data_IF_960637787459
#
_entry.id   IF_960637787459
#
_cell.length_a   1.000
_cell.length_b   1.000
_cell.length_c   1.000
_cell.angle_alpha   90.00
_cell.angle_beta   90.00
_cell.angle_gamma   90.00
#
_symmetry.space_group_name_H-M   'P 1'
#
loop_
_entity.id
_entity.type
_entity.pdbx_description
1 polymer ?
#
# COMPACT_ATOMS: atom_id res chain seq x y z
N UNK A 1 -30.12 -69.82 43.71
CA UNK A 1 -29.39 -67.95 44.18
C UNK A 1 -28.36 -67.58 43.85
N UNK A 2 -27.29 -68.23 44.07
CA UNK A 2 -26.15 -67.91 43.74
C UNK A 2 -25.51 -67.96 42.39
N UNK A 3 -26.05 -69.37 41.26
CA UNK A 3 -25.44 -69.66 40.55
C UNK A 3 -26.04 -68.06 39.43
N UNK A 4 -27.64 -68.25 39.48
CA UNK A 4 -28.24 -67.44 38.64
C UNK A 4 -27.72 -65.65 38.88
N UNK A 5 -27.09 -65.57 40.03
CA UNK A 5 -26.52 -64.00 40.33
C UNK A 5 -25.22 -63.68 39.83
N UNK A 6 -24.23 -65.23 39.14
CA UNK A 6 -22.97 -65.40 38.68
C UNK A 6 -23.35 -65.20 37.33
N UNK A 7 -24.13 -66.04 36.64
CA UNK A 7 -24.37 -65.47 35.55
C UNK A 7 -25.04 -64.31 34.91
N UNK A 8 -25.70 -63.77 35.52
CA UNK A 8 -26.05 -62.08 35.38
C UNK A 8 -25.17 -61.14 35.50
N UNK A 9 -23.73 -61.52 36.58
CA UNK A 9 -23.08 -60.53 36.21
C UNK A 9 -21.74 -60.99 35.34
N UNK A 10 -21.65 -62.15 34.92
CA UNK A 10 -21.12 -62.31 33.63
C UNK A 10 -21.91 -62.02 32.20
N UNK A 11 -22.65 -61.93 32.25
CA UNK A 11 -23.73 -61.26 31.15
C UNK A 11 -23.56 -60.13 31.19
N UNK A 12 -23.55 -59.11 32.16
CA UNK A 12 -23.58 -57.85 31.93
C UNK A 12 -21.88 -57.42 31.56
N UNK A 13 -21.11 -58.14 32.11
CA UNK A 13 -19.67 -57.77 32.34
C UNK A 13 -19.39 -57.98 30.50
N UNK A 14 -19.49 -59.34 29.84
CA UNK A 14 -19.66 -59.23 28.54
C UNK A 14 -20.21 -58.41 27.85
N UNK A 15 -21.45 -57.49 27.97
CA UNK A 15 -22.31 -56.53 27.58
C UNK A 15 -21.15 -55.59 27.27
N UNK A 16 -20.95 -55.33 29.23
CA UNK A 16 -20.23 -54.36 29.08
C UNK A 16 -19.02 -54.12 28.21
N UNK A 17 -18.05 -55.28 27.84
CA UNK A 17 -16.98 -55.44 27.40
C UNK A 17 -17.22 -55.15 25.29
N UNK A 18 -18.41 -55.70 25.31
CA UNK A 18 -18.71 -55.24 23.47
C UNK A 18 -18.83 -54.20 23.94
N UNK A 19 -20.14 -53.13 24.41
CA UNK A 19 -20.30 -51.95 24.18
C UNK A 19 -18.97 -51.09 24.31
N UNK A 20 -17.67 -51.33 24.87
CA UNK A 20 -16.44 -51.00 24.90
C UNK A 20 -16.29 -50.96 23.69
N UNK A 21 -15.37 -52.16 23.56
CA UNK A 21 -15.02 -52.45 21.98
C UNK A 21 -15.50 -51.92 20.71
N UNK A 22 -16.90 -51.75 20.83
CA UNK A 22 -17.68 -50.65 19.81
C UNK A 22 -17.40 -49.20 19.71
N UNK A 23 -17.26 -49.10 21.36
CA UNK A 23 -17.19 -47.28 21.39
C UNK A 23 -15.56 -47.06 20.82
N UNK A 24 -14.70 -47.78 21.06
CA UNK A 24 -13.22 -47.83 20.62
C UNK A 24 -12.99 -48.18 19.36
N UNK A 25 -13.94 -48.86 18.65
CA UNK A 25 -14.05 -48.68 17.34
C UNK A 25 -14.38 -47.45 16.42
N UNK A 26 -15.43 -47.25 16.84
CA UNK A 26 -16.19 -46.04 16.52
C UNK A 26 -15.25 -44.29 16.70
N UNK A 27 -14.59 -44.49 17.77
CA UNK A 27 -13.21 -43.70 18.13
C UNK A 27 -12.22 -43.49 17.20
N UNK A 28 -11.55 -44.99 16.60
CA UNK A 28 -10.42 -45.01 16.08
C UNK A 28 -11.13 -44.91 14.40
N UNK A 29 -12.38 -44.75 14.29
CA UNK A 29 -13.08 -44.76 12.70
C UNK A 29 -13.11 -43.19 12.79
N UNK A 30 -13.38 -42.30 13.97
CA UNK A 30 -13.47 -40.95 13.80
C UNK A 30 -11.95 -40.28 13.54
N UNK A 31 -11.24 -40.90 14.41
CA UNK A 31 -9.20 -40.56 14.43
C UNK A 31 -8.97 -40.61 13.16
N UNK A 32 -9.21 -41.40 12.10
CA UNK A 32 -8.97 -41.96 10.88
C UNK A 32 -9.34 -40.98 9.94
N UNK A 33 -10.85 -40.71 10.46
CA UNK A 33 -11.19 -39.47 9.37
C UNK A 33 -10.78 -37.97 9.30
N UNK A 34 -10.37 -38.21 10.85
CA UNK A 34 -9.71 -36.70 10.84
C UNK A 34 -8.77 -36.48 10.83
N UNK A 35 -7.86 -37.62 10.80
CA UNK A 35 -6.29 -37.16 9.66
C UNK A 35 -6.74 -37.26 8.51
N UNK A 36 -7.08 -38.16 7.73
CA UNK A 36 -7.64 -38.12 5.99
C UNK A 36 -8.04 -36.79 5.62
N UNK A 37 -9.14 -35.84 6.82
CA UNK A 37 -9.28 -34.70 6.44
C UNK A 37 -8.33 -33.82 6.73
N UNK A 38 -7.33 -33.85 7.25
CA UNK A 38 -6.02 -33.02 7.53
C UNK A 38 -5.37 -32.97 6.99
N UNK A 39 -4.96 -34.37 6.18
CA UNK A 39 -4.51 -34.47 4.91
C UNK A 39 -4.79 -34.04 3.50
N UNK A 40 -6.10 -34.14 3.42
CA UNK A 40 -6.92 -33.76 2.59
C UNK A 40 -6.84 -31.23 2.45
N UNK A 41 -6.86 -31.21 3.41
CA UNK A 41 -6.64 -29.90 4.07
C UNK A 41 -5.07 -29.10 3.57
N UNK A 42 -4.17 -29.91 4.06
CA UNK A 42 -2.70 -29.58 3.91
C UNK A 42 -2.40 -29.68 2.41
N UNK A 43 -3.13 -30.84 1.65
CA UNK A 43 -3.13 -30.69 0.08
C UNK A 43 -3.38 -29.46 -0.82
N UNK A 44 -5.50 -29.30 -0.21
CA UNK A 44 -5.39 -28.10 -0.98
C UNK A 44 -4.54 -26.83 -0.71
N UNK A 45 -3.81 -26.80 1.04
CA UNK A 45 -3.68 -25.81 1.04
C UNK A 45 -2.04 -25.61 0.02
N UNK A 46 -1.76 -26.72 0.09
CA UNK A 46 -0.05 -26.71 -1.06
C UNK A 46 -0.20 -26.31 -2.77
N UNK A 47 -1.42 -26.78 -2.99
CA UNK A 47 -2.05 -26.38 -4.59
C UNK A 47 -2.19 -24.93 -4.10
N UNK A 48 -2.74 -24.39 -3.30
CA UNK A 48 -2.88 -23.15 -3.27
C UNK A 48 -1.61 -21.97 -3.00
N UNK A 49 -0.57 -22.80 -2.33
CA UNK A 49 0.50 -21.96 -2.25
C UNK A 49 1.64 -22.29 -3.45
N UNK A 50 1.21 -23.10 -4.22
CA UNK A 50 1.83 -23.82 -5.34
C UNK A 50 1.33 -22.44 -6.54
N UNK A 51 0.35 -21.93 -6.66
CA UNK A 51 -0.89 -21.35 -7.24
C UNK A 51 -0.51 -20.10 -7.20
N UNK A 52 -0.07 -19.73 -5.89
CA UNK A 52 -0.15 -18.32 -5.89
C UNK A 52 1.20 -17.43 -6.24
N UNK A 53 2.17 -18.75 -5.90
CA UNK A 53 3.29 -17.96 -6.23
C UNK A 53 3.79 -18.42 -7.74
N UNK A 54 3.00 -19.87 -8.17
CA UNK A 54 3.03 -19.14 -9.64
C UNK A 54 2.65 -18.03 -10.42
N UNK A 55 1.68 -17.52 -9.99
CA UNK A 55 1.06 -15.99 -10.11
C UNK A 55 1.84 -15.18 -9.98
N UNK A 56 2.52 -14.83 -8.55
CA UNK A 56 3.53 -13.96 -8.16
C UNK A 56 4.85 -14.18 -8.77
N UNK A 57 5.22 -15.38 -9.66
CA UNK A 57 6.33 -15.30 -10.73
C UNK A 57 5.79 -15.25 -11.88
N UNK A 58 4.53 -15.29 -12.76
CA UNK A 58 4.36 -14.80 -13.77
C UNK A 58 3.91 -13.11 -13.62
N UNK A 59 3.74 -12.77 -12.62
CA UNK A 59 3.69 -11.06 -12.59
C UNK A 59 4.95 -10.22 -12.41
N UNK A 60 6.39 -10.74 -11.90
CA UNK A 60 7.18 -10.20 -11.81
C UNK A 60 8.03 -10.34 -12.95
N UNK A 61 7.80 -11.72 -13.90
CA UNK A 61 8.26 -11.96 -15.32
C UNK A 61 7.43 -10.88 -16.21
N UNK A 62 5.88 -10.23 -16.25
CA UNK A 62 5.43 -9.71 -16.77
C UNK A 62 6.09 -8.51 -16.31
N UNK A 63 6.25 -7.74 -15.26
CA UNK A 63 7.19 -6.95 -15.05
C UNK A 63 8.46 -6.21 -15.49
N UNK A 64 9.02 -7.38 -15.41
CA UNK A 64 10.48 -7.47 -16.00
C UNK A 64 10.40 -7.36 -17.67
N UNK A 65 9.43 -7.86 -18.51
CA UNK A 65 9.44 -8.00 -19.71
C UNK A 65 8.86 -6.67 -20.13
N UNK A 66 8.26 -6.11 -19.20
CA UNK A 66 7.83 -4.82 -19.54
C UNK A 66 8.55 -3.69 -19.07
N UNK A 67 9.69 -3.50 -18.33
CA UNK A 67 10.94 -2.81 -18.14
C UNK A 67 12.29 -3.46 -19.12
N UNK A 68 12.13 -4.32 -19.91
CA UNK A 68 12.96 -4.87 -20.89
C UNK A 68 12.74 -3.70 -22.20
N UNK A 69 11.02 -3.92 -22.19
CA UNK A 69 10.48 -3.06 -23.53
C UNK A 69 10.91 -1.75 -23.21
N UNK A 70 10.58 -1.26 -22.27
CA UNK A 70 10.43 -0.02 -21.79
C UNK A 70 12.10 0.78 -22.18
N UNK A 71 12.97 -0.09 -21.69
CA UNK A 71 14.33 -0.26 -21.92
C UNK A 71 14.77 0.04 -23.71
N UNK A 72 14.20 -0.96 -24.20
CA UNK A 72 14.45 -1.14 -25.43
C UNK A 72 13.92 0.08 -26.21
N UNK A 73 12.85 0.31 -25.95
CA UNK A 73 11.88 1.58 -26.48
C UNK A 73 13.06 2.83 -26.37
N UNK A 74 13.70 2.96 -25.00
CA UNK A 74 14.40 4.31 -24.82
C UNK A 74 15.89 4.18 -25.27
N UNK A 75 16.17 3.41 -25.20
CA UNK A 75 17.77 2.90 -26.38
C UNK A 75 17.02 3.42 -28.13
N UNK A 76 16.13 3.04 -28.61
CA UNK A 76 15.92 3.27 -29.68
C UNK A 76 15.71 4.69 -29.90
N UNK A 77 14.67 5.50 -28.98
CA UNK A 77 14.28 6.75 -28.95
C UNK A 77 16.30 7.68 -28.47
N UNK A 78 16.76 6.84 -27.73
CA UNK A 78 18.08 7.68 -27.62
C UNK A 78 19.02 7.86 -29.12
N UNK A 79 18.93 6.38 -29.73
CA UNK A 79 19.43 6.41 -30.74
C UNK A 79 19.10 6.97 -32.30
N UNK A 80 17.64 7.62 -32.14
CA UNK A 80 17.37 8.12 -32.79
C UNK A 80 17.37 9.34 -32.88
N UNK A 81 17.16 10.27 -31.58
CA UNK A 81 18.29 11.23 -30.94
C UNK A 81 19.32 11.54 -31.42
N UNK A 82 20.07 10.73 -31.14
CA UNK A 82 21.60 10.91 -31.85
C UNK A 82 21.80 10.96 -33.08
N UNK A 83 21.24 10.08 -33.85
CA UNK A 83 21.21 10.18 -35.71
C UNK A 83 20.59 11.60 -35.62
N UNK A 84 19.48 11.96 -35.54
CA UNK A 84 18.89 13.15 -35.44
C UNK A 84 20.22 14.28 -35.26
N UNK A 85 20.65 14.05 -34.04
CA UNK A 85 21.74 15.02 -33.64
C UNK A 85 23.09 15.38 -34.85
N UNK A 86 23.20 14.00 -34.79
CA UNK A 86 24.30 13.93 -35.79
C UNK A 86 24.21 14.25 -36.85
N UNK A 87 23.14 14.55 -38.01
CA UNK A 87 22.66 14.87 -39.16
C UNK A 87 22.08 16.40 -38.88
N UNK A 88 21.87 16.93 -37.69
CA UNK A 88 21.88 18.44 -37.95
C UNK A 88 23.12 18.62 -38.04
N UNK A 89 23.91 17.90 -37.20
CA UNK A 89 25.51 18.64 -36.95
C UNK A 89 26.59 18.43 -38.74
N UNK A 90 25.58 17.36 -39.11
CA UNK A 90 26.67 17.81 -40.23
C UNK A 90 25.72 19.03 -41.50
N UNK A 91 24.53 19.41 -41.13
CA UNK A 91 24.14 19.61 -41.92
C UNK A 91 24.41 21.44 -41.59
N UNK A 92 25.19 21.92 -40.15
CA UNK A 92 25.79 23.03 -39.58
C UNK A 92 27.23 22.84 -40.06
N UNK A 93 28.16 21.96 -40.28
CA UNK A 93 29.09 21.64 -40.99
C UNK A 93 28.86 22.05 -42.24
N UNK A 94 28.42 21.83 -43.26
CA UNK A 94 28.05 22.06 -44.52
C UNK A 94 27.69 23.64 -44.52
N UNK A 95 26.49 23.98 -44.16
CA UNK A 95 26.90 25.29 -44.04
C UNK A 95 28.13 26.22 -43.72
N UNK A 96 28.28 25.64 -43.33
CA UNK A 96 29.66 26.39 -42.45
C UNK A 96 30.92 26.73 -43.69
N UNK A 97 30.90 25.12 -44.12
CA UNK A 97 31.66 25.00 -45.08
C UNK A 97 31.64 25.49 -46.29
N UNK A 98 30.42 26.12 -47.15
CA UNK A 98 29.50 26.88 -47.76
C UNK A 98 29.79 28.34 -47.94
N UNK A 99 29.93 28.82 -46.16
CA UNK A 99 29.79 30.30 -45.86
C UNK A 99 31.48 30.35 -45.93
N UNK A 100 32.55 29.53 -45.72
CA UNK A 100 34.00 29.43 -45.84
C UNK A 100 34.24 29.82 -47.02
N UNK A 101 33.68 29.29 -48.06
CA UNK A 101 33.87 29.43 -49.45
C UNK A 101 33.20 30.46 -49.86
N UNK A 102 31.73 30.85 -49.62
CA UNK A 102 31.61 32.84 -49.93
C UNK A 102 32.59 33.37 -49.26
N UNK A 103 33.22 33.07 -48.26
CA UNK A 103 33.98 34.25 -47.64
C UNK A 103 35.60 34.21 -48.36
N UNK A 104 36.07 32.75 -49.13
CA UNK A 104 36.95 32.51 -49.82
C UNK A 104 37.16 33.76 -51.41
N UNK A 105 35.94 33.79 -52.24
CA UNK A 105 35.39 34.60 -53.30
C UNK A 105 35.13 35.78 -52.99
N UNK A 106 35.03 35.94 -51.60
CA UNK A 106 35.00 37.44 -51.45
C UNK A 106 35.69 38.27 -50.93
N UNK A 107 37.69 37.61 -50.88
CA UNK A 107 38.51 37.74 -50.50
C UNK A 107 38.96 39.05 -52.09
N UNK A 108 38.24 40.18 -52.27
CA UNK A 108 38.99 40.67 -53.61
C UNK A 108 38.38 42.31 -53.51
N UNK A 109 37.87 42.70 -52.17
CA UNK A 109 37.08 44.07 -52.19
C UNK A 109 37.57 44.60 -50.45
N UNK A 110 38.74 45.35 -50.06
CA UNK A 110 38.64 46.22 -49.37
C UNK A 110 38.00 47.13 -49.70
N UNK A 111 37.12 47.47 -48.46
CA UNK A 111 37.44 49.47 -48.83
C UNK A 111 36.95 49.61 -47.34
N UNK A 112 37.86 50.34 -46.89
CA UNK A 112 37.79 50.94 -45.53
C UNK A 112 36.86 52.31 -45.58
N UNK A 113 35.84 52.20 -44.27
CA UNK A 113 35.15 53.42 -43.05
C UNK A 113 34.60 54.21 -43.96
N UNK A 114 34.23 55.58 -42.99
CA UNK A 114 33.50 55.24 -42.00
C UNK A 114 32.18 55.84 -41.31
N UNK A 115 31.83 55.62 -40.26
CA UNK A 115 30.84 56.28 -39.49
C UNK A 115 29.84 57.14 -40.05
N UNK A 116 28.63 57.21 -39.88
CA UNK A 116 27.35 58.30 -39.98
C UNK A 116 26.49 58.17 -38.75
N UNK A 117 26.34 59.08 -38.11
CA UNK A 117 25.53 59.22 -36.78
C UNK A 117 24.45 60.34 -37.24
N UNK A 118 23.43 59.96 -37.00
CA UNK A 118 22.37 61.23 -36.13
C UNK A 118 21.09 61.16 -37.23
N UNK A 119 19.86 60.87 -36.34
CA UNK A 119 18.76 61.86 -37.04
C UNK A 119 17.82 61.77 -37.56
N UNK A 120 16.11 62.68 -37.32
CA UNK A 120 15.12 62.77 -37.33
C UNK A 120 14.26 62.31 -38.45
N UNK A 121 12.69 61.52 -38.83
CA UNK A 121 11.93 62.27 -38.50
C UNK A 121 10.71 61.61 -38.12
N UNK A 122 10.11 61.26 -37.18
CA UNK A 122 8.58 60.95 -37.23
C UNK A 122 7.81 62.00 -37.60
N UNK A 123 6.49 61.77 -38.32
CA UNK A 123 5.01 62.47 -37.69
C UNK A 123 3.90 61.42 -37.84
N UNK A 124 3.47 60.79 -37.44
CA UNK A 124 1.65 61.29 -37.14
C UNK A 124 0.77 60.11 -38.10
N UNK A 125 0.07 58.99 -37.74
CA UNK A 125 -1.51 59.38 -37.41
C UNK A 125 -2.08 57.98 -36.61
N UNK A 126 -1.77 57.64 -35.50
CA UNK A 126 -3.45 57.77 -34.61
C UNK A 126 -4.42 56.62 -34.63
N UNK A 127 -4.35 55.61 -33.45
CA UNK A 127 -6.17 55.80 -33.34
C UNK A 127 -5.79 54.53 -32.07
N UNK A 128 -6.54 55.82 -30.78
CA UNK A 128 -7.38 55.04 -29.61
C UNK A 128 -6.85 54.83 -28.45
N UNK A 129 -6.81 55.79 -27.48
CA UNK A 129 -6.91 55.63 -26.34
C UNK A 129 -7.08 54.64 -25.29
N UNK A 130 -7.13 54.26 -24.04
CA UNK A 130 -7.88 55.02 -23.05
C UNK A 130 -7.00 54.99 -21.91
N UNK A 131 -6.30 56.00 -20.99
CA UNK A 131 -6.37 56.35 -19.46
C UNK A 131 -5.60 55.60 -18.52
N UNK A 132 -4.69 55.53 -18.17
CA UNK A 132 -4.25 56.51 -16.79
C UNK A 132 -4.09 55.42 -15.81
N UNK A 133 -2.96 56.18 -15.03
CA UNK A 133 -1.72 56.90 -14.62
C UNK A 133 -1.36 56.69 -13.39
N UNK A 134 -0.08 57.00 -13.43
CA UNK A 134 1.08 57.39 -12.10
C UNK A 134 1.33 56.62 -11.15
N UNK A 135 2.51 56.52 -10.85
CA UNK A 135 3.72 57.18 -10.18
C UNK A 135 3.03 58.01 -9.01
N UNK A 136 3.56 58.25 -8.18
CA UNK A 136 4.95 58.32 -7.65
C UNK A 136 5.47 58.41 -6.29
N UNK A 137 6.72 57.63 -5.58
CA UNK A 137 7.51 58.76 -4.08
C UNK A 137 7.24 58.13 -3.21
N UNK A 138 8.50 57.67 -2.67
CA UNK A 138 8.82 57.82 -1.32
C UNK A 138 8.75 57.69 -0.36
N UNK A 139 9.48 56.51 0.71
CA UNK A 139 10.44 56.91 2.24
C UNK A 139 11.17 56.59 2.52
N UNK A 140 12.71 56.87 3.28
CA UNK A 140 13.68 56.45 3.89
C UNK A 140 13.76 55.56 5.00
N UNK A 141 14.67 54.51 4.89
CA UNK A 141 15.90 54.23 6.30
C UNK A 141 15.12 53.46 7.39
N UNK A 142 15.34 51.91 7.37
CA UNK A 142 16.48 51.67 8.12
C UNK A 142 16.86 50.05 8.42
N UNK A 143 18.07 49.69 8.19
CA UNK A 143 18.43 48.58 8.83
C UNK A 143 17.78 47.27 9.23
N UNK A 144 18.37 46.13 8.49
CA UNK A 144 19.57 45.08 8.87
C UNK A 144 19.86 44.05 8.15
N UNK A 145 21.11 44.09 7.72
CA UNK A 145 21.61 42.58 7.09
C UNK A 145 20.76 41.23 6.47
N UNK A 146 21.22 40.87 5.03
CA UNK A 146 21.23 39.40 4.97
C UNK A 146 20.20 39.76 3.38
N UNK A 147 20.60 39.63 2.49
CA UNK A 147 19.89 39.24 1.02
C UNK A 147 20.56 38.42 0.29
N UNK A 148 20.41 37.38 -0.70
CA UNK A 148 18.64 36.69 -0.57
C UNK A 148 19.11 35.83 -1.64
N UNK A 149 18.73 34.59 -1.17
CA UNK A 149 18.75 33.21 -1.95
C UNK A 149 17.17 32.85 -2.88
N UNK A 150 17.24 33.56 -3.91
CA UNK A 150 16.53 33.25 -4.83
C UNK A 150 17.44 32.57 -6.09
N UNK A 151 16.22 31.27 -6.52
CA UNK A 151 16.45 30.57 -7.41
C UNK A 151 15.24 29.21 -7.66
N UNK A 152 14.11 29.39 -8.24
CA UNK A 152 14.01 28.47 -9.26
C UNK A 152 13.77 26.81 -8.89
N UNK A 153 12.54 26.46 -8.74
CA UNK A 153 12.33 25.11 -9.23
C UNK A 153 12.70 24.74 -10.81
N UNK A 154 13.43 23.37 -10.66
CA UNK A 154 13.00 22.42 -11.29
C UNK A 154 13.95 21.43 -11.27
N UNK A 155 13.21 19.92 -10.98
CA UNK A 155 13.74 18.70 -12.05
C UNK A 155 15.22 18.03 -12.29
N UNK A 156 15.51 17.27 -11.47
CA UNK A 156 15.89 15.91 -12.18
C UNK A 156 15.98 14.76 -11.09
N UNK A 157 15.59 13.63 -11.43
CA UNK A 157 15.44 12.45 -10.55
C UNK A 157 16.76 11.24 -11.43
N UNK A 158 17.42 11.86 -12.05
CA UNK A 158 18.19 10.64 -12.68
C UNK A 158 19.55 10.62 -12.58
N UNK A 159 20.03 11.40 -11.53
CA UNK A 159 21.35 11.36 -11.14
C UNK A 159 22.04 10.96 -10.43
N UNK A 160 21.54 10.22 -9.20
CA UNK A 160 21.72 9.79 -8.05
C UNK A 160 21.85 8.11 -8.31
N UNK A 161 22.12 7.44 -9.07
CA UNK A 161 22.30 6.37 -9.73
C UNK A 161 23.52 6.14 -10.23
N UNK A 162 24.53 7.37 -10.78
CA UNK A 162 25.59 6.79 -11.71
C UNK A 162 26.60 7.56 -10.36
N UNK A 163 26.13 7.90 -9.32
CA UNK A 163 27.53 8.93 -8.22
C UNK A 163 27.57 7.66 -7.19
N UNK A 164 26.65 7.11 -7.08
CA UNK A 164 27.07 5.69 -6.02
C UNK A 164 28.21 4.77 -6.47
N UNK A 165 28.08 4.29 -7.90
CA UNK A 165 28.85 3.70 -8.56
C UNK A 165 30.40 3.95 -8.78
N UNK A 166 30.78 5.02 -8.56
CA UNK A 166 32.28 5.83 -8.47
C UNK A 166 33.14 5.90 -7.06
N UNK A 167 31.91 5.81 -6.27
CA UNK A 167 32.18 5.17 -5.18
C UNK A 167 32.42 4.20 -3.90
N UNK A 168 31.29 3.17 -4.54
CA UNK A 168 31.76 2.16 -4.38
C UNK A 168 31.50 1.16 -6.01
N UNK A 169 32.88 0.71 -6.28
CA UNK A 169 33.15 -0.47 -7.27
C UNK A 169 32.61 -0.62 -7.82
N UNK A 170 32.19 -1.62 -9.22
CA UNK A 170 31.15 -1.75 -9.81
C UNK A 170 31.04 -3.55 -8.73
N UNK A 171 29.14 -3.37 -8.74
CA UNK A 171 29.01 -4.95 -8.17
C UNK A 171 29.20 -5.63 -8.85
N UNK A 172 30.03 -6.74 -9.21
CA UNK A 172 29.84 -7.43 -10.18
C UNK A 172 28.27 -8.04 -10.09
N UNK A 173 27.69 -8.26 -11.30
CA UNK A 173 26.30 -8.64 -11.42
C UNK A 173 25.80 -10.13 -11.02
N UNK A 174 26.58 -10.84 -10.57
CA UNK A 174 26.52 -12.04 -9.73
C UNK A 174 26.76 -11.92 -8.20
N UNK A 175 26.12 -12.35 -7.52
CA UNK A 175 26.37 -12.74 -5.65
C UNK A 175 27.12 -13.99 -5.88
N UNK A 176 28.52 -14.02 -6.98
CA UNK A 176 29.13 -15.44 -6.60
C UNK A 176 31.05 -15.04 -6.89
N UNK A 177 31.39 -15.37 -5.51
CA UNK A 177 32.68 -14.96 -5.27
C UNK A 177 33.71 -14.99 -6.23
N UNK A 178 34.41 -13.68 -7.35
CA UNK A 178 35.48 -14.14 -8.30
C UNK A 178 36.60 -14.34 -8.00
N UNK A 179 37.09 -15.51 -8.47
CA UNK A 179 38.31 -16.85 -8.04
C UNK A 179 39.26 -15.34 -9.20
N UNK A 180 40.28 -15.37 -8.38
CA UNK A 180 41.50 -14.88 -9.38
C UNK A 180 42.60 -15.97 -9.20
N UNK A 181 43.46 -16.50 -10.52
CA UNK A 181 44.01 -17.23 -10.65
C UNK A 181 45.58 -16.48 -10.20
N UNK A 182 46.44 -16.99 -9.71
CA UNK A 182 47.78 -16.13 -9.08
C UNK A 182 47.61 -15.48 -7.46
N UNK A 183 46.98 -15.57 -7.11
CA UNK A 183 46.62 -14.98 -5.68
C UNK A 183 47.15 -15.88 -4.88
N UNK A 184 47.82 -15.80 -2.98
CA UNK A 184 48.31 -16.49 -2.28
C UNK A 184 47.42 -17.02 -1.62
N UNK A 185 46.80 -18.04 -1.33
CA UNK A 185 46.17 -18.33 -0.29
C UNK A 185 45.19 -17.68 0.99
N UNK A 186 46.09 -17.05 1.02
CA UNK A 186 46.03 -16.22 2.85
C UNK A 186 45.10 -15.10 2.21
N UNK A 187 45.27 -14.25 0.92
CA UNK A 187 44.30 -13.38 0.11
C UNK A 187 43.05 -13.62 0.11
N UNK A 188 43.43 -15.08 -1.10
CA UNK A 188 41.94 -15.77 -1.22
C UNK A 188 40.89 -15.98 -0.44
N UNK A 189 41.26 -16.44 0.85
CA UNK A 189 40.54 -16.60 2.26
C UNK A 189 39.93 -15.66 2.74
N UNK A 190 40.97 -14.42 2.67
CA UNK A 190 40.39 -13.00 3.23
C UNK A 190 39.18 -12.58 2.21
N UNK A 191 39.37 -12.51 1.03
CA UNK A 191 38.49 -11.92 0.42
C UNK A 191 36.98 -12.66 0.38
N UNK A 192 36.98 -14.29 0.22
CA UNK A 192 35.99 -14.94 0.37
C UNK A 192 35.35 -14.59 1.95
N UNK A 193 36.16 -14.79 2.85
CA UNK A 193 35.42 -13.74 4.39
C UNK A 193 34.22 -12.87 4.61
N UNK A 194 34.85 -11.98 3.39
CA UNK A 194 34.93 -10.30 3.47
C UNK A 194 33.71 -10.41 2.39
N UNK A 195 33.03 -11.52 1.66
CA UNK A 195 32.47 -11.68 0.70
C UNK A 195 31.53 -12.05 1.57
N UNK A 196 31.37 -13.52 2.13
CA UNK A 196 30.01 -14.38 3.05
C UNK A 196 29.81 -13.21 4.25
N UNK A 197 30.90 -12.61 4.71
CA UNK A 197 29.92 -11.95 5.65
C UNK A 197 29.26 -10.48 5.17
N UNK A 198 29.62 -10.03 3.87
CA UNK A 198 28.30 -9.13 3.20
C UNK A 198 27.40 -9.96 2.83
N UNK A 199 27.88 -11.23 2.43
CA UNK A 199 26.35 -12.27 2.26
C UNK A 199 25.16 -12.41 3.18
N UNK A 200 25.66 -12.70 4.50
CA UNK A 200 25.31 -13.16 5.56
C UNK A 200 24.62 -11.88 5.93
N UNK A 201 25.22 -10.89 5.62
CA UNK A 201 24.07 -9.61 6.53
C UNK A 201 23.41 -9.12 5.30
N UNK A 202 23.35 -9.17 3.85
CA UNK A 202 22.10 -8.59 3.28
C UNK A 202 21.18 -10.12 3.37
N UNK A 203 21.43 -11.50 3.92
CA UNK A 203 20.76 -12.55 4.47
C UNK A 203 19.93 -12.56 5.14
N UNK A 204 20.73 -11.99 6.55
CA UNK A 204 19.59 -11.72 7.94
C UNK A 204 19.32 -10.30 7.44
N UNK A 205 19.38 -9.11 7.12
CA UNK A 205 18.57 -8.52 6.87
C UNK A 205 17.24 -8.59 5.92
N UNK A 206 17.26 -9.13 5.41
CA UNK A 206 16.46 -10.09 4.32
C UNK A 206 15.55 -10.86 5.33
N UNK A 207 16.05 -12.16 5.76
CA UNK A 207 15.05 -12.76 6.58
C UNK A 207 14.69 -12.11 7.80
N UNK A 208 14.83 -10.89 8.58
CA UNK A 208 14.55 -10.24 9.59
C UNK A 208 13.51 -9.44 9.42
N UNK A 209 13.45 -9.07 7.95
CA UNK A 209 12.39 -8.19 7.24
C UNK A 209 11.49 -9.21 6.28
N UNK A 210 11.11 -10.18 6.09
CA UNK A 210 10.56 -11.24 5.84
C UNK A 210 10.01 -11.91 6.86
N UNK A 211 10.70 -12.29 7.92
CA UNK A 211 10.07 -12.16 9.31
C UNK A 211 9.06 -10.84 10.35
N UNK A 212 9.73 -10.02 9.77
CA UNK A 212 8.40 -9.22 10.58
C UNK A 212 7.16 -8.86 9.33
N UNK A 213 7.67 -9.07 8.17
CA UNK A 213 6.65 -8.86 6.93
C UNK A 213 5.43 -10.18 7.71
N UNK A 214 5.95 -11.20 7.82
CA UNK A 214 4.88 -12.94 8.08
C UNK A 214 4.25 -12.37 9.38
N UNK A 215 5.19 -11.46 10.75
CA UNK A 215 4.80 -11.13 11.70
C UNK A 215 3.40 -10.38 11.85
N UNK A 216 3.64 -9.24 10.85
CA UNK A 216 2.45 -8.61 10.77
C UNK A 216 1.04 -9.68 9.90
N UNK A 217 1.47 -10.22 8.65
CA UNK A 217 0.23 -11.28 7.98
C UNK A 217 -0.25 -11.87 8.68
N UNK A 218 0.32 -12.74 9.92
CA UNK A 218 -0.52 -13.72 10.75
C UNK A 218 -1.34 -12.47 11.95
N UNK A 219 -0.70 -11.67 12.57
CA UNK A 219 -1.69 -10.50 13.20
C UNK A 219 -3.06 -9.78 12.51
N UNK A 220 -2.61 -9.86 11.21
CA UNK A 220 -3.26 -9.34 10.12
C UNK A 220 -4.50 -10.58 10.13
N UNK A 221 -4.33 -11.34 9.65
CA UNK A 221 -5.12 -12.69 9.21
C UNK A 221 -5.85 -13.11 10.67
N UNK A 222 -5.27 -13.11 11.51
CA UNK A 222 -6.11 -13.21 13.23
C UNK A 222 -6.89 -11.90 13.23
N UNK A 223 -6.98 -11.48 12.78
CA UNK A 223 -7.88 -10.02 13.63
C UNK A 223 -8.92 -10.28 11.79
N UNK A 224 -8.89 -10.58 10.87
CA UNK A 224 -9.21 -10.78 9.66
C UNK A 224 -10.21 -11.62 10.09
N UNK A 225 -9.57 -12.52 10.46
CA UNK A 225 -10.77 -14.07 10.86
C UNK A 225 -11.48 -14.28 11.84
N UNK A 226 -10.90 -13.18 12.93
CA UNK A 226 -11.88 -12.95 14.02
C UNK A 226 -13.00 -12.08 13.54
N UNK A 227 -12.56 -10.90 12.54
CA UNK A 227 -13.72 -9.64 12.32
C UNK A 227 -14.74 -10.47 11.21
N UNK A 228 -14.31 -11.36 10.23
CA UNK A 228 -15.17 -12.49 9.62
C UNK A 228 -16.47 -13.10 10.60
N UNK A 229 -15.81 -13.46 11.55
CA UNK A 229 -16.96 -14.17 12.72
C UNK A 229 -17.71 -13.45 12.92
N UNK A 230 -17.14 -12.26 13.06
CA UNK A 230 -18.07 -10.89 13.73
C UNK A 230 -19.21 -10.50 13.41
N UNK A 231 -18.74 -10.42 11.73
CA UNK A 231 -19.17 -9.57 10.90
C UNK A 231 -20.61 -10.37 9.97
N UNK A 232 -20.14 -11.75 10.13
CA UNK A 232 -21.37 -13.02 9.99
C UNK A 232 -22.88 -12.69 11.11
N UNK A 233 -22.12 -12.50 11.97
CA UNK A 233 -22.76 -12.34 13.38
C UNK A 233 -24.10 -11.12 13.28
N UNK A 234 -22.73 -10.16 13.49
CA UNK A 234 -23.69 -8.52 12.76
C UNK A 234 -24.26 -8.14 11.76
N UNK A 235 -23.93 -8.96 10.39
CA UNK A 235 -25.03 -9.29 9.67
C UNK A 235 -26.15 -9.59 9.39
N UNK A 236 -26.22 -10.78 10.24
CA UNK A 236 -27.33 -11.77 10.55
C UNK A 236 -27.69 -11.08 11.56
N UNK A 237 -27.83 -10.68 12.87
CA UNK A 237 -28.12 -9.65 13.43
C UNK A 237 -29.04 -8.53 12.81
N UNK A 238 -28.26 -7.55 12.13
CA UNK A 238 -29.05 -6.23 11.10
C UNK A 238 -30.04 -6.82 10.03
N UNK A 239 -30.12 -7.94 9.76
CA UNK A 239 -30.58 -8.79 8.68
C UNK A 239 -32.28 -8.43 8.83
N UNK A 240 -32.91 -7.96 7.82
CA UNK A 240 -34.29 -7.65 7.95
C UNK A 240 -34.57 -6.75 8.89
N UNK A 241 -33.58 -5.82 9.59
CA UNK A 241 -34.19 -4.25 10.39
C UNK A 241 -33.15 -3.20 10.07
N UNK A 242 -32.29 -3.97 8.88
CA UNK A 242 -31.14 -2.43 8.34
C UNK A 242 -32.28 -1.70 7.87
N UNK A 243 -31.68 -0.26 8.33
CA UNK A 243 -32.57 0.96 8.30
C UNK A 243 -33.78 1.66 9.24
N UNK A 244 -34.31 0.54 9.96
CA UNK A 244 -35.26 0.59 11.31
C UNK A 244 -34.65 0.96 12.00
N UNK A 245 -34.44 1.90 12.50
CA UNK A 245 -34.03 2.52 13.73
C UNK A 245 -34.34 1.92 14.90
N UNK A 246 -35.86 2.09 15.01
CA UNK A 246 -36.58 1.83 16.23
C UNK A 246 -36.02 -0.14 16.72
N UNK A 247 -36.20 -0.62 15.50
CA UNK A 247 -35.78 -2.08 15.81
C UNK A 247 -34.35 -2.67 16.01
N UNK A 248 -33.55 -1.43 15.84
CA UNK A 248 -32.13 -2.10 15.73
C UNK A 248 -32.22 -1.44 17.47
N UNK A 249 -32.43 -0.65 17.58
CA UNK A 249 -32.15 0.19 18.80
C UNK A 249 -32.94 -0.80 20.18
N UNK A 250 -33.49 -1.69 19.67
CA UNK A 250 -34.67 -2.62 20.69
C UNK A 250 -33.84 -3.95 20.44
N UNK A 251 -32.84 -3.92 19.93
CA UNK A 251 -32.47 -5.31 20.01
C UNK A 251 -30.57 -5.14 19.95
N UNK A 252 -30.05 -4.38 20.28
CA UNK A 252 -28.81 -3.34 20.37
C UNK A 252 -28.06 -4.58 21.26
N UNK A 253 -28.68 -4.98 22.70
CA UNK A 253 -28.46 -5.74 23.50
C UNK A 253 -28.06 -7.50 23.20
N UNK A 254 -28.77 -7.37 21.89
CA UNK A 254 -28.10 -9.10 21.32
C UNK A 254 -26.30 -9.31 20.86
N UNK A 255 -25.76 -8.10 20.03
CA UNK A 255 -24.44 -8.16 19.62
C UNK A 255 -23.45 -7.14 20.37
N UNK A 256 -23.90 -6.49 21.48
CA UNK A 256 -23.36 -5.33 22.24
C UNK A 256 -22.77 -6.69 23.32
N UNK A 257 -21.46 -6.44 24.23
CA UNK A 257 -21.00 -7.07 25.18
C UNK A 257 -21.37 -6.22 26.24
N UNK A 258 -21.59 -7.29 27.96
CA UNK A 258 -21.53 -6.61 28.71
C UNK A 258 -21.43 -5.36 29.68
N UNK A 259 -20.41 -5.02 29.18
CA UNK A 259 -19.50 -4.25 29.71
C UNK A 259 -19.56 -2.67 29.03
N UNK A 260 -20.19 -2.55 28.31
CA UNK A 260 -20.36 -1.69 27.13
C UNK A 260 -21.67 -0.65 28.06
N UNK A 261 -22.02 -1.51 29.04
CA UNK A 261 -23.44 -0.45 30.15
C UNK A 261 -24.41 -0.19 29.42
N UNK A 262 -24.95 -1.23 28.14
CA UNK A 262 -25.81 -0.67 27.22
C UNK A 262 -27.20 -1.18 28.15
N UNK A 263 -28.43 -0.54 28.07
CA UNK A 263 -29.35 -0.97 28.94
C UNK A 263 -30.61 -1.22 27.60
N UNK A 264 -31.41 -2.41 27.72
CA UNK A 264 -32.37 -3.33 27.12
C UNK A 264 -33.64 -2.19 26.57
N UNK A 265 -33.97 -1.66 25.75
CA UNK A 265 -34.90 -1.13 25.64
C UNK A 265 -36.08 -1.50 24.69
N UNK A 266 -36.85 -1.66 25.14
CA UNK A 266 -38.24 -2.29 24.54
C UNK A 266 -38.87 -1.38 23.51
N UNK A 267 -39.62 -1.77 22.63
CA UNK A 267 -40.19 -1.28 21.24
C UNK A 267 -41.19 -0.04 22.20
N UNK A 268 -42.27 -0.39 23.39
CA UNK A 268 -43.01 0.28 23.60
C UNK A 268 -42.56 1.72 24.38
N UNK A 269 -41.23 1.46 24.65
CA UNK A 269 -40.25 2.57 24.75
C UNK A 269 -39.81 3.82 23.95
N UNK A 270 -40.11 3.43 22.75
CA UNK A 270 -39.40 3.80 21.30
C UNK A 270 -40.84 4.40 20.51
N UNK A 271 -42.03 4.34 20.96
CA UNK A 271 -42.74 4.38 20.26
C UNK A 271 -42.93 6.46 19.51
N UNK A 272 -42.46 7.38 20.49
CA UNK A 272 -42.39 8.72 20.13
C UNK A 272 -41.03 8.74 19.51
N UNK A 273 -41.18 9.37 18.72
CA UNK A 273 -39.97 10.43 17.94
C UNK A 273 -38.78 10.86 18.95
N UNK A 274 -39.09 11.67 20.02
CA UNK A 274 -38.02 12.28 20.74
C UNK A 274 -37.71 11.06 21.69
N UNK A 275 -38.16 10.11 21.99
CA UNK A 275 -37.38 8.99 22.78
C UNK A 275 -36.43 8.27 21.97
N UNK A 276 -36.92 7.97 20.67
CA UNK A 276 -36.10 7.78 19.84
C UNK A 276 -35.25 7.75 19.62
N UNK A 277 -35.02 9.39 19.65
CA UNK A 277 -33.98 10.40 19.36
C UNK A 277 -32.93 10.10 20.93
N UNK A 278 -33.58 9.96 21.98
CA UNK A 278 -32.80 9.93 23.40
C UNK A 278 -32.18 8.80 23.44
N UNK A 279 -32.87 7.61 22.75
CA UNK A 279 -32.04 6.75 22.96
C UNK A 279 -30.62 6.02 21.99
N UNK A 280 -31.13 6.57 20.76
CA UNK A 280 -29.80 6.93 20.18
C UNK A 280 -28.98 7.46 20.20
N UNK A 281 -29.39 8.63 21.16
CA UNK A 281 -28.22 9.50 21.64
C UNK A 281 -27.53 8.20 22.94
N UNK A 282 -27.74 7.67 23.78
CA UNK A 282 -27.39 6.75 24.53
C UNK A 282 -26.49 5.68 24.29
N UNK A 283 -26.98 5.59 23.05
CA UNK A 283 -26.73 4.46 22.12
C UNK A 283 -24.90 4.57 21.64
N UNK A 284 -25.12 5.58 20.57
CA UNK A 284 -23.73 6.07 20.16
C UNK A 284 -23.00 6.43 21.52
N UNK A 285 -23.03 7.29 22.19
CA UNK A 285 -22.08 7.13 23.45
C UNK A 285 -21.64 5.99 24.22
N UNK A 286 -22.18 4.60 23.94
CA UNK A 286 -21.91 3.64 24.52
C UNK A 286 -21.05 2.64 23.73
N UNK A 287 -21.26 2.87 22.20
CA UNK A 287 -20.54 2.32 20.89
C UNK A 287 -19.54 3.06 20.42
N UNK A 288 -19.37 4.25 20.69
CA UNK A 288 -18.61 5.22 19.86
C UNK A 288 -16.72 4.91 20.15
N UNK A 289 -16.66 4.80 19.22
CA UNK A 289 -14.68 3.90 19.08
C UNK A 289 -14.27 5.13 20.05
N UNK A 290 -14.14 5.76 20.38
CA UNK A 290 -13.11 6.86 21.24
C UNK A 290 -13.61 6.51 22.54
N UNK A 291 -15.03 5.90 22.78
CA UNK A 291 -15.41 5.93 24.12
C UNK A 291 -14.84 4.03 24.31
N UNK A 292 -15.16 3.27 23.60
CA UNK A 292 -14.93 1.91 23.29
C UNK A 292 -13.24 1.66 23.86
N UNK A 293 -11.85 2.39 23.10
CA UNK A 293 -11.42 2.80 23.00
C UNK A 293 -10.54 2.99 24.50
N UNK A 294 -11.39 4.03 25.30
CA UNK A 294 -11.03 4.23 26.47
C UNK A 294 -11.20 3.62 27.75
N UNK A 295 -12.29 2.85 27.41
CA UNK A 295 -12.41 1.68 28.44
C UNK A 295 -11.59 0.09 28.25
N UNK A 296 -10.57 0.00 27.62
CA UNK A 296 -9.61 -0.58 26.87
C UNK A 296 -10.39 -1.98 26.46
N UNK A 297 -11.26 -1.57 25.76
CA UNK A 297 -11.73 -2.70 24.82
C UNK A 297 -10.69 -3.25 24.15
N UNK A 298 -11.69 -4.78 24.03
CA UNK A 298 -10.55 -5.72 22.73
C UNK A 298 -10.60 -5.32 21.31
N UNK A 299 -9.85 -5.74 20.35
CA UNK A 299 -10.02 -5.48 19.05
C UNK A 299 -11.34 -6.14 18.42
N UNK A 300 -12.16 -6.92 18.98
CA UNK A 300 -13.41 -7.50 18.34
C UNK A 300 -14.79 -6.60 19.30
N UNK A 301 -14.34 -5.98 20.25
CA UNK A 301 -15.53 -4.86 20.62
C UNK A 301 -15.13 -3.29 19.92
N UNK A 302 -13.73 -3.31 19.51
CA UNK A 302 -13.77 -2.19 18.76
C UNK A 302 -14.38 -2.79 17.27
N UNK A 303 -14.62 -3.42 16.62
CA UNK A 303 -14.55 -3.78 15.40
C UNK A 303 -16.16 -3.86 15.61
N UNK A 304 -16.68 -4.66 16.31
CA UNK A 304 -18.81 -4.45 16.51
C UNK A 304 -19.05 -3.43 16.50
N UNK A 305 -18.39 -2.43 17.73
CA UNK A 305 -18.68 -1.27 17.89
C UNK A 305 -18.81 -0.18 16.44
N UNK A 306 -17.42 -0.22 15.66
CA UNK A 306 -17.54 0.18 14.61
C UNK A 306 -18.62 0.19 13.79
N UNK A 307 -18.88 -1.55 13.65
CA UNK A 307 -19.96 -1.92 12.22
C UNK A 307 -21.04 -1.64 12.96
N UNK A 308 -21.71 -1.59 13.93
CA UNK A 308 -23.06 -1.55 14.46
C UNK A 308 -23.55 0.18 14.56
N UNK A 309 -22.32 0.96 14.74
CA UNK A 309 -22.32 2.51 14.78
C UNK A 309 -22.76 2.95 13.62
N UNK A 310 -22.02 2.23 12.59
CA UNK A 310 -22.25 2.79 11.18
C UNK A 310 -23.53 2.36 11.16
N UNK A 311 -24.27 0.81 10.88
CA UNK A 311 -25.83 1.15 10.83
C UNK A 311 -26.33 2.06 11.51
N UNK A 312 -26.08 1.99 12.84
CA UNK A 312 -27.07 2.73 13.39
C UNK A 312 -27.36 4.11 13.17
N UNK A 313 -25.92 4.88 12.52
CA UNK A 313 -25.72 6.13 11.80
C UNK A 313 -26.66 5.83 10.42
N UNK A 314 -26.37 4.80 9.91
CA UNK A 314 -27.57 5.11 8.66
C UNK A 314 -29.32 5.06 8.88
N UNK A 315 -29.55 4.19 9.66
CA UNK A 315 -30.66 3.93 10.23
C UNK A 315 -31.33 5.54 10.96
N UNK A 316 -30.29 6.07 11.69
CA UNK A 316 -30.66 7.68 12.19
C UNK A 316 -31.00 8.54 10.68
N UNK A 317 -30.05 8.73 9.79
CA UNK A 317 -30.19 9.07 8.74
C UNK A 317 -31.57 9.03 8.34
N UNK A 318 -31.92 7.55 7.60
CA UNK A 318 -33.15 7.28 7.12
C UNK A 318 -34.41 7.46 8.30
N UNK A 319 -34.44 7.87 9.59
CA UNK A 319 -35.70 7.89 10.43
C UNK A 319 -35.86 9.73 10.30
N UNK A 320 -34.40 10.02 10.63
CA UNK A 320 -34.52 11.65 10.63
C UNK A 320 -35.29 12.04 8.69
N UNK A 321 -34.82 11.41 7.77
CA UNK A 321 -35.44 11.70 6.39
C UNK A 321 -37.03 11.60 6.60
N UNK A 322 -37.60 10.39 7.35
CA UNK A 322 -38.81 9.93 7.22
C UNK A 322 -39.83 10.68 8.02
N UNK A 323 -39.20 11.25 9.10
CA UNK A 323 -39.65 12.22 10.72
C UNK A 323 -39.83 13.60 9.98
N UNK A 324 -39.06 13.69 9.31
CA UNK A 324 -39.04 15.95 8.54
C UNK A 324 -39.53 16.13 7.73
N UNK A 325 -40.87 15.16 7.30
CA UNK A 325 -42.00 15.29 6.07
C UNK A 325 -43.16 14.80 7.10
#
# INVERSE_FOLDING_TARGET
>A
MQRAQAEARERAAAEAKERAEKAAAEARERAAAAEAREKELKDKAAVARAEAEARRRAERAAVERAAAEARERAAAEARERAAAAAAAAAKTTQQRNDDDLESFFSMGRASSAPRGRANSTDPFFDQQFQNQGGSEAAKRASSSSGAPFNMKKASSTTNIVDDLSSIFGAVPSSGEFQEVEGETEERRRARLERHQRTQERAAKALAEKNQRDLQAQKDQEERHRISETLDVEIKRWAAGKEGNLRALLSTLQYVLWPECGWQPVSLTDLITGASVKKVYRKATLCIHPDKVQQKGATLQQKYIAEKVFDLLKEAWNKFNSEELF
#
